data_IF_668294807076
#
_entry.id   IF_668294807076
#
_cell.length_a   1.000
_cell.length_b   1.000
_cell.length_c   1.000
_cell.angle_alpha   90.00
_cell.angle_beta   90.00
_cell.angle_gamma   90.00
#
_symmetry.space_group_name_H-M   'P 1'
#
loop_
_entity.id
_entity.type
_entity.pdbx_description
1 polymer ?
#
# COMPACT_ATOMS: atom_id res chain seq x y z
N UNK A 1 5.98 16.35 -0.43
CA UNK A 1 6.40 16.09 0.77
C UNK A 1 7.30 14.77 0.65
N UNK A 2 6.68 13.60 0.25
CA UNK A 2 6.88 12.18 0.07
C UNK A 2 7.90 12.19 -1.27
N UNK A 3 7.61 12.47 -1.65
CA UNK A 3 8.31 12.18 -2.94
C UNK A 3 9.76 12.89 -3.04
N UNK A 4 9.73 13.81 -2.25
CA UNK A 4 11.81 14.65 -1.91
C UNK A 4 11.86 13.99 -1.13
N UNK A 5 11.17 13.58 0.58
CA UNK A 5 11.89 12.44 0.76
C UNK A 5 12.92 11.17 0.56
N UNK A 6 12.03 10.88 -0.88
CA UNK A 6 12.28 9.08 -1.06
C UNK A 6 13.78 10.24 -2.70
N UNK A 7 13.39 11.34 -3.06
CA UNK A 7 14.17 11.81 -4.17
C UNK A 7 15.55 12.36 -3.05
N UNK A 8 15.63 12.41 -1.50
CA UNK A 8 16.97 12.72 -0.75
C UNK A 8 17.46 11.41 -0.66
N UNK A 9 16.89 10.29 -0.44
CA UNK A 9 17.74 9.33 -0.09
C UNK A 9 18.28 8.30 -1.62
N UNK A 10 18.00 8.82 -2.98
CA UNK A 10 18.66 8.12 -4.00
C UNK A 10 17.29 6.99 -4.78
N UNK A 11 16.35 7.27 -3.95
CA UNK A 11 15.21 5.82 -4.52
C UNK A 11 14.18 6.71 -4.42
N UNK A 12 14.39 7.50 -5.89
CA UNK A 12 12.97 7.94 -6.13
C UNK A 12 12.07 7.16 -7.14
N UNK A 13 12.39 6.09 -7.56
CA UNK A 13 11.67 5.11 -8.16
C UNK A 13 10.37 4.36 -7.19
N UNK A 14 11.03 3.85 -5.93
CA UNK A 14 10.18 3.35 -4.77
C UNK A 14 9.40 4.38 -4.01
N UNK A 15 9.37 5.64 -4.58
CA UNK A 15 8.58 6.24 -3.93
C UNK A 15 7.18 5.69 -3.94
N UNK A 16 6.56 5.27 -4.98
CA UNK A 16 5.43 4.85 -5.81
C UNK A 16 4.84 3.45 -5.03
N UNK A 17 6.07 2.96 -5.48
CA UNK A 17 5.70 1.04 -4.60
C UNK A 17 5.71 1.10 -2.89
N UNK A 18 6.60 1.90 -2.47
CA UNK A 18 6.48 2.15 -0.80
C UNK A 18 5.31 2.57 -0.21
N UNK A 19 4.87 4.02 -0.95
CA UNK A 19 3.46 4.71 -1.13
C UNK A 19 2.58 3.64 -0.68
N UNK A 20 2.45 3.19 -1.92
CA UNK A 20 1.38 1.73 -1.89
C UNK A 20 1.24 0.61 -1.01
N UNK A 21 2.40 -0.04 -1.01
CA UNK A 21 2.47 -0.98 -0.04
C UNK A 21 2.09 -0.48 1.50
N UNK A 22 2.29 1.01 1.71
CA UNK A 22 2.12 1.52 3.13
C UNK A 22 0.88 1.88 3.28
N UNK A 23 -0.02 2.43 2.40
CA UNK A 23 -1.28 2.84 2.01
C UNK A 23 -1.87 1.36 2.66
N UNK A 24 -2.12 0.45 1.95
CA UNK A 24 -2.82 -1.19 2.44
C UNK A 24 -2.22 -1.55 3.36
N UNK A 25 -0.74 -1.31 4.34
CA UNK A 25 -0.48 -2.06 5.53
C UNK A 25 -1.85 -0.97 6.18
N UNK A 26 -1.54 0.21 6.01
CA UNK A 26 -2.14 1.32 7.17
C UNK A 26 -3.87 1.17 7.12
N UNK A 27 -4.33 0.33 6.10
CA UNK A 27 -5.28 -0.31 6.02
C UNK A 27 -5.64 -1.11 6.34
N UNK A 28 -5.26 -2.21 6.28
CA UNK A 28 -5.58 -3.34 7.46
C UNK A 28 -5.19 -3.66 8.39
N UNK A 29 -3.88 -3.21 8.70
CA UNK A 29 -3.29 -3.34 10.28
C UNK A 29 -4.10 -3.65 11.18
N UNK A 30 -4.71 -2.96 11.32
CA UNK A 30 -6.15 -3.55 12.55
C UNK A 30 -6.97 -4.93 12.32
N UNK A 31 -6.94 -5.23 11.15
CA UNK A 31 -7.78 -7.18 11.07
C UNK A 31 -7.19 -7.93 11.55
N UNK A 32 -8.00 -8.21 12.43
CA UNK A 32 -7.78 -9.61 13.09
C UNK A 32 -7.65 -11.25 12.60
N UNK A 33 -8.14 -11.09 11.35
CA UNK A 33 -8.73 -12.36 10.73
C UNK A 33 -8.78 -12.09 9.15
N UNK A 34 -7.90 -11.69 9.03
CA UNK A 34 -7.87 -11.54 7.15
C UNK A 34 -7.55 -13.44 6.74
N UNK A 35 -8.61 -13.59 6.14
CA UNK A 35 -7.82 -14.93 4.94
C UNK A 35 -7.48 -14.56 3.49
N UNK A 36 -7.52 -13.59 2.56
CA UNK A 36 -7.27 -13.34 1.86
C UNK A 36 -7.10 -12.12 1.67
N UNK A 37 -6.02 -11.22 0.62
CA UNK A 37 -6.04 -10.07 0.23
C UNK A 37 -6.00 -10.22 -0.78
N UNK A 38 -6.84 -9.33 -1.79
CA UNK A 38 -6.79 -9.37 -3.22
C UNK A 38 -6.48 -7.51 -3.44
N UNK A 39 -5.28 -7.64 -4.31
CA UNK A 39 -4.70 -6.36 -4.94
C UNK A 39 -5.29 -6.20 -5.79
N UNK A 40 -5.74 -4.61 -6.98
CA UNK A 40 -5.73 -5.04 -8.43
C UNK A 40 -3.93 -4.42 -8.84
N UNK A 41 -3.81 -5.17 -10.01
CA UNK A 41 -3.16 -5.69 -10.73
C UNK A 41 -2.67 -3.70 -10.98
N UNK A 42 -2.53 -2.83 -10.39
CA UNK A 42 -2.14 -1.12 -11.01
C UNK A 42 -1.19 -1.03 -11.49
N UNK A 43 0.02 -1.83 -10.55
CA UNK A 43 1.81 -1.65 -11.56
C UNK A 43 1.83 -2.97 -12.24
N UNK A 44 1.60 -2.98 -13.51
CA UNK A 44 2.21 -4.09 -14.57
C UNK A 44 2.96 -4.47 -14.21
N UNK A 45 3.83 -5.60 -13.08
CA UNK A 45 5.54 -6.17 -13.54
C UNK A 45 5.99 -5.58 -12.38
N UNK A 46 5.35 -5.42 -11.01
CA UNK A 46 5.58 -4.94 -9.98
C UNK A 46 5.06 -5.79 -8.52
N UNK A 47 3.86 -6.68 -9.14
CA UNK A 47 2.94 -7.56 -7.80
C UNK A 47 4.37 -8.36 -6.64
N UNK A 48 5.49 -8.75 -7.33
CA UNK A 48 6.20 -9.54 -6.69
C UNK A 48 7.48 -8.52 -5.99
N UNK A 49 7.59 -7.24 -6.47
CA UNK A 49 7.87 -6.24 -5.15
C UNK A 49 7.14 -6.11 -4.40
N UNK A 50 5.74 -5.17 -4.94
CA UNK A 50 4.94 -4.85 -3.67
C UNK A 50 4.09 -5.70 -2.93
N UNK A 51 3.93 -6.78 -3.38
CA UNK A 51 3.70 -8.40 -2.27
C UNK A 51 5.50 -8.51 -1.23
N UNK A 52 6.62 -8.58 -1.62
CA UNK A 52 8.05 -8.36 -0.32
C UNK A 52 7.52 -7.42 0.02
N UNK A 53 7.85 -5.92 0.14
CA UNK A 53 7.36 -4.70 0.64
C UNK A 53 6.11 -5.07 1.92
N UNK A 54 4.77 -5.54 1.35
CA UNK A 54 3.66 -5.70 2.15
C UNK A 54 4.55 -6.75 3.30
N UNK A 55 5.22 -8.24 2.70
CA UNK A 55 5.07 -9.05 3.71
C UNK A 55 6.29 -8.63 5.08
N UNK A 56 7.40 -7.35 4.23
CA UNK A 56 8.04 -6.90 5.45
C UNK A 56 7.14 -5.98 6.36
N UNK A 57 6.36 -5.51 6.06
CA UNK A 57 5.42 -4.50 6.55
C UNK A 57 4.51 -5.34 7.82
N UNK A 58 4.09 -6.16 7.51
CA UNK A 58 2.72 -6.65 8.00
C UNK A 58 3.47 -8.66 7.85
N UNK A 59 3.07 -9.23 9.11
CA UNK A 59 3.61 -10.56 9.36
C UNK A 59 2.37 -11.25 9.45
N UNK A 60 2.55 -11.84 7.51
CA UNK A 60 1.49 -12.97 6.96
C UNK A 60 1.85 -13.60 5.85
N UNK A 61 1.14 -14.46 5.66
CA UNK A 61 2.05 -15.66 5.19
C UNK A 61 1.69 -14.91 3.30
N UNK A 62 2.92 -14.98 2.08
CA UNK A 62 2.54 -14.16 1.15
C UNK A 62 1.54 -15.22 0.42
N UNK A 63 1.19 -15.91 0.34
CA UNK A 63 -0.19 -17.37 0.37
C UNK A 63 -1.37 -16.34 0.26
N UNK A 64 -1.21 -15.14 1.25
CA UNK A 64 -2.56 -14.56 1.92
C UNK A 64 -3.19 -13.36 0.95
N UNK A 65 -2.14 -12.85 0.03
CA UNK A 65 -1.85 -11.74 -0.77
C UNK A 65 -1.78 -12.44 -2.29
N UNK A 66 -2.43 -11.94 -3.03
CA UNK A 66 -3.07 -12.22 -4.47
C UNK A 66 -2.93 -10.74 -5.70
N UNK A 67 -2.38 -10.85 -6.44
CA UNK A 67 -2.50 -9.64 -7.22
C UNK A 67 -3.70 -10.51 -8.75
N UNK A 68 -4.89 -9.50 -8.95
CA UNK A 68 -5.41 -9.82 -9.91
C UNK A 68 -5.73 -8.63 -10.75
N UNK A 69 -6.30 -8.93 -11.82
CA UNK A 69 -6.83 -7.58 -12.68
C UNK A 69 -8.60 -7.70 -11.87
N UNK A 70 -8.65 -6.20 -11.50
CA UNK A 70 -10.52 -5.81 -10.57
C UNK A 70 -10.86 -4.86 -11.72
N UNK A 71 -11.81 -5.39 -12.34
CA UNK A 71 -12.27 -4.45 -13.65
C UNK A 71 -13.28 -3.31 -12.80
N UNK A 72 -13.10 -2.63 -14.28
CA UNK A 72 -13.73 -1.11 -13.83
C UNK A 72 -15.31 -1.41 -12.87
N UNK A 73 -16.01 -2.44 -13.47
CA UNK A 73 -17.52 -2.41 -12.92
C UNK A 73 -17.31 -3.25 -11.43
N UNK A 74 -16.09 -3.70 -10.83
CA UNK A 74 -16.53 -3.83 -9.83
C UNK A 74 -16.90 -2.84 -8.76
N UNK A 75 -17.70 -3.60 -7.59
CA UNK A 75 -17.95 -2.81 -6.70
C UNK A 75 -16.90 -2.03 -5.76
N UNK A 76 -15.97 -2.72 -5.73
CA UNK A 76 -14.54 -2.08 -5.24
C UNK A 76 -14.19 -0.78 -5.58
N UNK A 77 -14.61 -0.94 -7.05
CA UNK A 77 -13.76 0.54 -7.89
C UNK A 77 -14.70 1.55 -7.53
N UNK A 78 -16.35 0.84 -7.86
CA UNK A 78 -17.67 2.07 -7.48
C UNK A 78 -17.31 2.33 -5.61
N UNK A 79 -16.81 1.87 -5.09
CA UNK A 79 -16.48 2.64 -3.94
C UNK A 79 -15.58 2.99 -3.80
N UNK A 80 -14.44 3.13 -4.58
CA UNK A 80 -13.31 3.81 -4.46
C UNK A 80 -13.40 5.60 -5.02
N UNK A 81 -14.60 5.48 -6.15
CA UNK A 81 -14.86 6.55 -7.28
C UNK A 81 -16.07 7.72 -6.10
N UNK A 82 -16.51 6.59 -5.71
CA UNK A 82 -17.37 7.78 -4.73
C UNK A 82 -16.94 8.08 -3.29
N UNK A 83 -16.21 7.73 -2.99
CA UNK A 83 -15.58 7.97 -1.84
C UNK A 83 -14.97 8.95 -2.22
N UNK A 84 -13.91 9.17 -3.35
CA UNK A 84 -13.09 10.52 -3.85
C UNK A 84 -14.29 11.34 -4.12
N UNK A 85 -15.96 11.32 -5.33
CA UNK A 85 -15.75 12.42 -5.23
C UNK A 85 -16.58 12.72 -4.20
N UNK A 86 -16.83 12.78 -3.60
CA UNK A 86 -17.68 13.00 -1.49
C UNK A 86 -16.64 13.08 -0.83
N UNK A 87 -15.06 13.47 -1.08
CA UNK A 87 -14.27 13.24 -0.31
C UNK A 87 -14.22 12.98 0.80
N UNK A 88 -14.71 11.58 1.08
CA UNK A 88 -14.94 10.31 2.66
C UNK A 88 -14.50 9.52 2.54
N UNK A 89 -13.71 9.42 3.83
CA UNK A 89 -12.17 8.06 3.66
C UNK A 89 -12.86 7.77 4.99
N UNK A 90 -12.40 6.13 5.50
CA UNK A 90 -12.84 5.91 7.08
C UNK A 90 -10.81 6.17 7.79
N UNK A 91 -10.29 6.31 6.93
CA UNK A 91 -8.79 6.62 7.29
C UNK A 91 -8.23 7.60 6.07
N UNK A 92 -7.90 8.89 6.94
CA UNK A 92 -7.28 9.75 6.62
C UNK A 92 -5.33 9.36 6.03
N UNK A 93 -4.55 9.73 5.57
CA UNK A 93 -3.11 9.09 5.85
C UNK A 93 -2.32 10.52 5.40
N UNK A 94 -1.37 11.15 6.07
CA UNK A 94 -0.16 12.22 5.95
C UNK A 94 1.04 11.60 5.05
N UNK A 95 1.18 12.74 4.87
CA UNK A 95 3.00 12.15 3.83
C UNK A 95 3.57 11.94 5.24
N UNK A 96 3.41 12.17 6.46
CA UNK A 96 4.79 11.71 8.06
C UNK A 96 3.86 10.78 8.42
N UNK A 97 2.60 10.49 8.34
CA UNK A 97 2.65 8.66 8.94
C UNK A 97 2.91 7.28 7.60
N UNK A 98 3.19 8.03 6.57
CA UNK A 98 4.21 7.17 5.54
C UNK A 98 5.54 7.17 6.13
N UNK A 99 5.95 8.22 6.15
CA UNK A 99 7.40 8.71 6.76
C UNK A 99 7.86 7.82 7.99
N UNK A 100 6.48 8.15 9.10
CA UNK A 100 6.52 7.32 10.38
C UNK A 100 6.91 5.70 10.11
N UNK A 101 5.80 5.15 9.03
CA UNK A 101 6.18 3.78 9.24
C UNK A 101 7.67 3.26 8.44
N UNK A 102 8.17 4.07 7.42
CA UNK A 102 9.44 3.76 7.20
C UNK A 102 10.07 3.60 8.11
N UNK A 103 10.34 4.75 9.16
CA UNK A 103 11.19 4.97 10.20
C UNK A 103 11.33 4.15 11.70
N UNK A 104 10.05 3.48 11.34
CA UNK A 104 9.65 2.86 13.01
C UNK A 104 10.21 1.14 12.64
N UNK A 105 10.04 0.89 11.53
CA UNK A 105 10.28 -0.37 11.24
C UNK A 105 11.88 -0.96 11.10
N UNK A 106 12.68 -0.49 12.03
CA UNK A 106 13.98 -1.21 11.96
C UNK A 106 15.05 -0.31 10.91
N UNK A 107 16.05 -0.09 11.57
CA UNK A 107 17.01 0.56 11.05
C UNK A 107 17.89 -0.31 10.01
N UNK A 108 17.68 -0.40 8.70
CA UNK A 108 18.49 -1.36 7.61
C UNK A 108 18.10 -1.80 6.59
N UNK A 109 16.74 -0.95 6.42
CA UNK A 109 15.32 -0.73 4.57
C UNK A 109 15.99 0.06 4.36
N UNK A 110 16.97 1.32 4.20
CA UNK A 110 17.26 2.42 4.04
C UNK A 110 18.19 2.58 3.02
#
# INVERSE_FOLDING_TARGET
KLQKYFRQKNRRRMFVYWTFAILIYLLIKNERKIRQIIIDTEYIGQDALIKGLLTNLIHIDKKTIMFKSIGKKSPAHDLAIKAYRIKRADIRVTAQDIINVLTTKKPGVL
#
